data_IF_989483266370
#
_entry.id   IF_989483266370
#
_cell.length_a   1.000
_cell.length_b   1.000
_cell.length_c   1.000
_cell.angle_alpha   90.00
_cell.angle_beta   90.00
_cell.angle_gamma   90.00
#
_symmetry.space_group_name_H-M   'P 1'
#
loop_
_entity.id
_entity.type
_entity.pdbx_description
1 polymer ?
#
# COMPACT_ATOMS: atom_id res chain seq x y z
N UNK A 1 39.20 10.87 -14.01
CA UNK A 1 38.76 9.69 -14.80
C UNK A 1 37.13 9.61 -14.37
N UNK A 2 35.94 10.17 -15.76
CA UNK A 2 35.04 10.16 -15.40
C UNK A 2 34.44 8.44 -15.14
N UNK A 3 34.32 7.75 -13.83
CA UNK A 3 32.80 7.31 -13.98
C UNK A 3 31.27 7.31 -14.02
N UNK A 4 30.67 7.52 -14.86
CA UNK A 4 29.21 7.56 -15.11
C UNK A 4 28.97 6.83 -15.74
N UNK A 5 28.62 5.57 -14.68
CA UNK A 5 27.74 4.30 -14.86
C UNK A 5 26.64 4.53 -13.74
N UNK A 6 25.18 4.89 -14.14
CA UNK A 6 24.02 4.94 -13.41
C UNK A 6 24.09 3.34 -14.38
N UNK A 7 24.29 2.06 -13.85
CA UNK A 7 23.37 1.14 -13.89
C UNK A 7 22.47 0.95 -12.62
N UNK A 8 21.18 2.24 -12.90
CA UNK A 8 20.22 1.90 -12.57
C UNK A 8 19.94 0.70 -12.55
N UNK A 9 19.26 0.03 -11.79
CA UNK A 9 18.75 -1.26 -11.24
C UNK A 9 16.97 -1.18 -11.92
N UNK A 10 16.57 -0.26 -12.44
CA UNK A 10 15.55 -0.41 -13.63
C UNK A 10 15.01 -1.29 -14.66
N UNK A 11 14.08 -1.93 -14.45
CA UNK A 11 13.54 -2.79 -15.38
C UNK A 11 13.42 -1.83 -16.80
N UNK A 12 13.71 -2.74 -17.85
CA UNK A 12 14.73 -2.18 -19.19
C UNK A 12 13.41 -1.48 -19.90
N UNK A 13 13.46 -0.44 -20.17
CA UNK A 13 12.56 0.51 -20.82
C UNK A 13 11.45 -0.06 -22.11
N UNK A 14 10.11 -0.21 -21.81
CA UNK A 14 9.11 -0.95 -22.47
C UNK A 14 8.75 -0.16 -24.10
N UNK A 15 9.67 -1.26 -24.84
CA UNK A 15 9.08 -0.85 -26.59
C UNK A 15 7.77 -0.68 -26.79
N UNK A 16 7.42 -0.37 -27.79
CA UNK A 16 5.66 -0.07 -27.85
C UNK A 16 5.93 -1.89 -28.92
N UNK A 17 6.84 -2.46 -29.11
CA UNK A 17 6.93 -3.49 -29.74
C UNK A 17 6.46 -4.61 -28.71
N UNK A 18 7.39 -4.55 -27.69
CA UNK A 18 7.72 -5.44 -26.22
C UNK A 18 5.95 -5.23 -26.15
N UNK A 19 5.13 -4.13 -25.93
CA UNK A 19 4.08 -3.79 -25.58
C UNK A 19 2.87 -4.58 -25.79
N UNK A 20 3.19 -4.35 -27.37
CA UNK A 20 2.19 -5.32 -28.23
C UNK A 20 2.41 -6.77 -28.25
N UNK A 21 4.07 -7.06 -28.21
CA UNK A 21 4.23 -8.62 -27.82
C UNK A 21 2.85 -9.00 -26.41
N UNK A 22 2.92 -8.29 -25.50
CA UNK A 22 2.62 -8.60 -24.09
C UNK A 22 0.97 -8.49 -24.36
N UNK A 23 0.57 -7.41 -24.99
CA UNK A 23 -0.47 -7.20 -25.42
C UNK A 23 -1.46 -8.74 -25.90
N UNK A 24 -0.58 -9.30 -27.13
CA UNK A 24 -1.24 -10.01 -27.94
C UNK A 24 -1.19 -10.96 -27.19
N UNK A 25 -0.91 -11.28 -26.12
CA UNK A 25 -0.93 -12.50 -25.40
C UNK A 25 -2.36 -12.97 -24.52
N UNK A 26 -3.08 -11.73 -24.60
CA UNK A 26 -4.17 -11.56 -23.87
C UNK A 26 -5.41 -11.44 -24.55
N UNK A 27 -6.50 -12.06 -23.76
CA UNK A 27 -8.26 -12.30 -24.41
C UNK A 27 -8.82 -10.68 -24.28
N UNK A 28 -8.49 -9.84 -24.61
CA UNK A 28 -9.02 -8.60 -24.82
C UNK A 28 -10.87 -8.39 -25.92
N UNK A 29 -10.79 -9.57 -25.89
CA UNK A 29 -12.14 -9.83 -26.72
C UNK A 29 -12.12 -9.16 -28.33
N UNK A 30 -10.59 -8.99 -29.17
CA UNK A 30 -10.47 -8.30 -30.49
C UNK A 30 -9.14 -7.78 -30.58
N UNK A 31 -8.81 -7.31 -31.55
CA UNK A 31 -7.51 -7.07 -31.87
C UNK A 31 -7.73 -5.16 -30.76
N UNK A 32 -6.21 -4.84 -30.60
CA UNK A 32 -5.82 -4.06 -29.60
C UNK A 32 -4.64 -2.79 -30.46
N UNK A 33 -4.94 -1.32 -29.83
CA UNK A 33 -4.03 -0.93 -29.95
C UNK A 33 -3.42 -0.51 -28.74
N UNK A 34 -2.12 -0.10 -28.59
CA UNK A 34 -1.24 -0.04 -27.55
C UNK A 34 -0.68 1.50 -27.81
N UNK A 35 -0.55 2.11 -27.11
CA UNK A 35 0.44 2.82 -26.50
C UNK A 35 1.52 2.88 -25.75
N UNK A 36 2.50 3.67 -26.09
CA UNK A 36 3.81 2.79 -25.05
C UNK A 36 4.07 4.17 -24.14
N UNK A 37 3.58 5.46 -24.06
CA UNK A 37 3.39 6.11 -22.78
C UNK A 37 2.22 5.41 -21.40
N UNK A 38 3.19 5.49 -20.50
CA UNK A 38 3.03 5.23 -19.12
C UNK A 38 1.94 5.83 -18.85
N UNK A 39 0.96 5.43 -17.97
CA UNK A 39 -0.50 5.86 -17.47
C UNK A 39 -0.33 5.33 -16.09
N UNK A 40 -0.42 6.73 -15.44
CA UNK A 40 -0.89 7.27 -13.96
C UNK A 40 0.57 7.81 -13.40
N UNK A 41 0.36 7.52 -11.80
CA UNK A 41 1.55 7.88 -11.15
C UNK A 41 1.90 6.75 -10.40
N UNK A 42 1.96 5.70 -10.72
CA UNK A 42 2.65 4.47 -10.16
C UNK A 42 4.02 4.07 -10.18
N UNK A 43 4.99 3.83 -9.16
CA UNK A 43 6.33 3.91 -8.91
C UNK A 43 6.61 2.46 -9.10
N UNK A 44 5.73 1.32 -8.66
CA UNK A 44 6.27 -0.14 -8.94
C UNK A 44 6.40 -0.76 -10.32
N UNK A 45 4.88 -0.81 -11.12
CA UNK A 45 5.11 -1.50 -11.92
C UNK A 45 4.88 -0.64 -13.26
N UNK A 46 4.96 -1.34 -14.64
CA UNK A 46 4.67 0.14 -15.76
C UNK A 46 3.52 -0.45 -16.24
N UNK A 47 2.78 0.90 -16.06
CA UNK A 47 1.04 0.77 -16.38
C UNK A 47 0.77 1.25 -17.58
N UNK A 48 0.23 0.71 -18.72
CA UNK A 48 -0.18 1.43 -19.98
C UNK A 48 -1.87 1.22 -20.07
N UNK A 49 -2.06 2.04 -20.87
CA UNK A 49 -3.86 1.71 -21.48
C UNK A 49 -3.75 0.83 -22.66
N UNK A 50 -4.26 -0.20 -22.36
CA UNK A 50 -4.39 -0.75 -24.26
C UNK A 50 -5.86 -0.59 -24.70
N UNK A 51 -6.12 -0.20 -25.65
CA UNK A 51 -7.97 0.39 -26.02
C UNK A 51 -7.90 -0.83 -26.97
N UNK A 52 -9.78 -1.75 -27.17
CA UNK A 52 -9.82 -2.18 -28.69
C UNK A 52 -9.71 -1.40 -29.68
N UNK A 53 -9.18 -1.80 -30.75
CA UNK A 53 -8.95 -1.45 -31.94
C UNK A 53 -10.36 -0.51 -32.78
N UNK A 54 -11.43 -0.78 -31.88
CA UNK A 54 -12.59 -0.51 -32.51
C UNK A 54 -12.92 1.53 -31.57
N UNK A 55 -12.07 1.47 -30.88
CA UNK A 55 -12.09 2.57 -29.39
C UNK A 55 -13.47 1.60 -28.60
N UNK A 56 -14.27 0.76 -28.12
CA UNK A 56 -15.40 0.96 -27.45
C UNK A 56 -14.63 0.36 -25.74
N UNK A 57 -13.80 -0.29 -25.57
CA UNK A 57 -13.61 -0.45 -24.62
C UNK A 57 -11.94 -0.38 -24.62
N UNK A 58 -11.13 0.18 -23.17
CA UNK A 58 -9.98 0.06 -22.67
C UNK A 58 -10.06 -0.88 -21.76
N UNK A 59 -8.84 -1.11 -21.42
CA UNK A 59 -8.00 -2.08 -20.39
C UNK A 59 -6.83 -1.52 -20.17
N UNK A 60 -6.27 -1.81 -18.88
CA UNK A 60 -4.99 -1.84 -18.21
C UNK A 60 -3.91 -2.94 -18.55
N UNK A 61 -2.90 -2.54 -18.73
CA UNK A 61 -1.66 -3.81 -18.99
C UNK A 61 -0.79 -2.92 -18.42
N UNK A 62 -0.60 -3.98 -17.91
CA UNK A 62 0.82 -4.08 -16.11
C UNK A 62 1.99 -4.70 -16.84
N UNK A 63 3.36 -4.56 -16.63
CA UNK A 63 4.82 -5.08 -16.55
C UNK A 63 4.69 -4.94 -15.16
N UNK A 64 4.73 -6.24 -14.51
CA UNK A 64 5.13 -6.44 -13.03
C UNK A 64 6.21 -6.38 -12.94
N UNK A 65 7.01 -5.76 -11.55
CA UNK A 65 8.18 -5.40 -11.57
C UNK A 65 8.81 -6.80 -10.69
N UNK A 66 9.15 -7.42 -11.50
CA UNK A 66 10.27 -8.92 -10.89
C UNK A 66 10.86 -8.78 -9.65
N UNK A 67 11.67 -7.52 -10.27
CA UNK A 67 12.89 -7.29 -8.88
C UNK A 67 12.42 -7.09 -7.49
N UNK A 68 10.88 -6.13 -7.18
CA UNK A 68 10.26 -6.26 -6.08
C UNK A 68 9.46 -7.76 -5.85
N UNK A 69 8.81 -7.92 -7.12
CA UNK A 69 7.82 -9.09 -6.69
C UNK A 69 8.30 -10.65 -7.50
N UNK A 70 9.75 -10.92 -6.71
CA UNK A 70 9.96 -11.90 -6.80
C UNK A 70 9.41 -13.40 -7.63
N UNK A 71 7.65 -13.85 -7.38
CA UNK A 71 7.09 -14.74 -7.49
C UNK A 71 5.86 -13.92 -8.34
N UNK A 72 6.07 -13.76 -9.36
CA UNK A 72 4.73 -12.91 -10.13
C UNK A 72 3.63 -13.82 -10.29
N UNK A 73 3.84 -15.18 -10.22
CA UNK A 73 2.43 -16.25 -10.68
C UNK A 73 1.96 -16.32 -8.88
N UNK A 74 2.52 -16.30 -7.76
CA UNK A 74 1.84 -16.37 -6.47
C UNK A 74 1.41 -15.04 -6.62
N UNK A 75 1.86 -14.33 -6.74
CA UNK A 75 1.09 -12.73 -6.78
C UNK A 75 -0.40 -13.06 -7.27
N UNK A 76 -0.06 -13.20 -8.40
CA UNK A 76 -1.49 -13.17 -9.17
C UNK A 76 -2.43 -14.47 -9.23
N UNK A 77 -1.59 -15.56 -8.50
CA UNK A 77 -2.71 -16.35 -7.55
C UNK A 77 -3.45 -15.61 -6.37
N UNK A 78 -2.81 -14.68 -5.63
CA UNK A 78 -3.28 -13.95 -4.38
C UNK A 78 -4.53 -12.93 -5.17
N UNK A 79 -4.14 -12.53 -5.94
CA UNK A 79 -5.05 -11.43 -6.98
C UNK A 79 -6.14 -11.82 -7.37
N UNK A 80 -5.93 -12.75 -7.96
CA UNK A 80 -7.46 -13.83 -8.80
C UNK A 80 -8.27 -14.40 -7.66
N UNK A 81 -7.86 -14.89 -6.62
CA UNK A 81 -8.37 -15.58 -5.45
C UNK A 81 -8.96 -14.31 -4.84
N UNK A 82 -8.51 -13.24 -4.50
CA UNK A 82 -9.14 -12.40 -3.57
C UNK A 82 -10.34 -11.20 -5.26
N UNK A 83 -9.75 -10.90 -6.03
CA UNK A 83 -11.00 -10.65 -7.01
C UNK A 83 -12.28 -11.59 -7.06
N UNK A 84 -11.98 -12.42 -7.29
CA UNK A 84 -12.78 -13.65 -7.26
C UNK A 84 -13.86 -13.91 -6.10
N UNK A 85 -13.22 -13.60 -5.08
CA UNK A 85 -14.06 -13.73 -3.40
C UNK A 85 -14.73 -12.31 -3.43
N UNK A 86 -14.20 -10.87 -3.69
CA UNK A 86 -14.48 -10.18 -3.65
C UNK A 86 -15.80 -9.89 -4.68
N UNK A 87 -15.85 -10.49 -5.94
CA UNK A 87 -17.05 -11.05 -6.88
C UNK A 87 -18.28 -11.29 -6.29
N UNK A 88 -18.13 -12.29 -5.78
CA UNK A 88 -19.18 -13.14 -5.15
C UNK A 88 -19.74 -12.19 -4.08
N UNK A 89 -19.02 -11.48 -3.38
CA UNK A 89 -19.91 -10.51 -2.16
C UNK A 89 -20.39 -9.34 -2.62
N UNK A 90 -20.31 -8.91 -3.55
CA UNK A 90 -20.81 -7.35 -3.99
C UNK A 90 -21.66 -8.49 -5.15
N UNK A 91 -21.66 -9.17 -5.30
CA UNK A 91 -22.70 -9.97 -5.92
C UNK A 91 -23.96 -10.10 -5.29
N UNK A 92 -23.69 -10.87 -4.04
CA UNK A 92 -24.52 -11.00 -3.06
C UNK A 92 -25.18 -9.56 -2.27
N UNK A 93 -24.25 -8.77 -2.55
CA UNK A 93 -24.51 -7.49 -1.71
C UNK A 93 -25.80 -6.58 -2.46
N UNK A 94 -25.78 -6.90 -3.68
CA UNK A 94 -26.73 -6.25 -5.01
C UNK A 94 -25.94 -5.30 -5.48
N UNK A 95 -24.21 -5.34 -5.68
CA UNK A 95 -23.71 -4.39 -6.55
C UNK A 95 -22.88 -4.67 -7.65
N UNK A 96 -22.57 -3.98 -8.16
CA UNK A 96 -21.42 -4.19 -9.61
C UNK A 96 -20.42 -4.83 -9.27
N UNK A 97 -19.68 -6.27 -9.60
CA UNK A 97 -18.43 -6.27 -9.63
C UNK A 97 -17.85 -5.99 -11.08
N UNK A 98 -18.15 -5.33 -12.33
CA UNK A 98 -17.56 -5.24 -12.93
C UNK A 98 -17.03 -3.50 -12.77
N UNK A 99 -17.26 -2.79 -11.97
CA UNK A 99 -16.89 -1.75 -11.44
C UNK A 99 -16.14 -1.32 -9.60
N UNK A 100 -17.00 -2.61 -8.85
CA UNK A 100 -16.05 -2.30 -7.51
C UNK A 100 -15.44 -3.18 -6.90
N UNK A 101 -14.76 -4.16 -8.21
CA UNK A 101 -13.52 -4.70 -7.87
C UNK A 101 -12.32 -4.97 -9.48
N UNK A 102 -11.24 -5.14 -9.22
CA UNK A 102 -9.95 -5.31 -10.23
C UNK A 102 -11.00 -7.09 -11.16
N UNK A 103 -11.03 -6.79 -12.12
CA UNK A 103 -11.39 -7.75 -13.44
C UNK A 103 -10.27 -8.19 -14.25
N UNK A 104 -9.56 -9.33 -13.72
CA UNK A 104 -8.35 -10.16 -14.33
C UNK A 104 -9.13 -10.62 -15.72
N UNK A 105 -7.87 -9.86 -16.63
CA UNK A 105 -8.43 -10.77 -17.88
C UNK A 105 -7.03 -12.01 -18.11
N UNK A 106 -7.79 -12.73 -18.64
CA UNK A 106 -6.46 -14.25 -18.96
C UNK A 106 -5.99 -14.02 -19.95
N UNK A 107 -4.98 -14.86 -20.15
CA UNK A 107 -4.53 -14.88 -21.79
C UNK A 107 -4.88 -15.82 -22.20
N UNK A 108 -4.71 -15.71 -23.44
CA UNK A 108 -5.29 -16.57 -24.48
C UNK A 108 -5.07 -18.27 -24.07
N UNK A 109 -4.29 -18.74 -23.31
CA UNK A 109 -4.22 -20.14 -22.71
C UNK A 109 -4.84 -20.13 -21.88
N UNK A 110 -5.44 -19.05 -21.26
CA UNK A 110 -6.41 -19.14 -19.72
C UNK A 110 -5.71 -18.84 -18.26
N UNK A 111 -4.31 -18.78 -18.99
CA UNK A 111 -3.21 -17.96 -17.55
C UNK A 111 -3.67 -16.76 -17.27
N UNK A 112 -3.00 -16.82 -15.86
CA UNK A 112 -3.45 -15.03 -15.26
C UNK A 112 -1.70 -14.02 -15.52
N UNK A 113 -1.08 -14.64 -16.21
CA UNK A 113 -0.02 -13.56 -16.16
C UNK A 113 0.44 -14.37 -17.34
N UNK A 114 1.17 -13.27 -18.54
CA UNK A 114 1.87 -13.84 -19.20
C UNK A 114 3.46 -13.27 -18.93
N UNK A 115 4.32 -14.80 -19.43
CA UNK A 115 5.79 -14.48 -19.36
C UNK A 115 6.49 -14.04 -20.50
N UNK A 116 6.83 -12.78 -20.82
CA UNK A 116 7.79 -12.69 -22.07
C UNK A 116 9.36 -13.46 -22.17
N UNK A 117 9.90 -13.21 -23.40
CA UNK A 117 10.98 -13.91 -23.34
C UNK A 117 12.18 -13.35 -22.92
N UNK A 118 12.21 -11.99 -22.01
CA UNK A 118 13.58 -11.48 -21.38
C UNK A 118 13.31 -11.98 -19.95
N UNK A 119 11.58 -12.84 -19.41
CA UNK A 119 11.43 -13.07 -18.12
C UNK A 119 10.82 -11.88 -17.57
N UNK A 120 10.45 -11.13 -18.13
CA UNK A 120 9.23 -9.91 -17.65
C UNK A 120 7.85 -10.66 -17.23
N UNK A 121 7.52 -10.24 -16.54
CA UNK A 121 5.83 -10.85 -16.20
C UNK A 121 4.67 -9.99 -16.38
N UNK A 122 3.63 -10.16 -17.12
CA UNK A 122 2.76 -9.24 -17.88
C UNK A 122 1.18 -9.69 -17.12
N UNK A 123 0.43 -8.80 -16.78
CA UNK A 123 -1.10 -8.92 -16.62
C UNK A 123 -2.05 -7.99 -17.05
N UNK A 124 -3.38 -8.49 -17.10
CA UNK A 124 -4.56 -7.14 -17.66
C UNK A 124 -5.27 -7.27 -16.90
N UNK A 125 -6.00 -6.34 -16.82
CA UNK A 125 -7.35 -5.90 -15.95
C UNK A 125 -8.48 -5.23 -16.92
N UNK A 126 -9.86 -5.74 -16.85
CA UNK A 126 -10.67 -4.21 -17.03
C UNK A 126 -10.33 -2.52 -16.68
N UNK A 127 -10.16 -2.10 -17.63
CA UNK A 127 -10.56 -0.55 -17.17
C UNK A 127 -12.02 -0.01 -16.30
N UNK A 128 -11.52 0.30 -15.10
CA UNK A 128 -12.79 0.83 -14.56
C UNK A 128 -13.42 2.15 -14.85
N UNK A 129 -14.20 2.29 -15.38
CA UNK A 129 -14.81 3.69 -15.99
C UNK A 129 -15.28 4.08 -14.80
N UNK A 130 -15.84 6.04 -15.35
CA UNK A 130 -16.25 6.25 -14.99
C UNK A 130 -15.37 7.08 -13.59
N UNK A 131 -14.52 6.81 -13.33
CA UNK A 131 -13.84 7.22 -11.99
C UNK A 131 -12.77 8.08 -12.13
N UNK A 132 -12.47 8.48 -10.54
CA UNK A 132 -11.26 9.58 -10.22
C UNK A 132 -10.59 8.94 -9.32
N UNK A 133 -9.39 8.66 -9.10
CA UNK A 133 -8.25 8.84 -8.11
C UNK A 133 -7.77 9.83 -7.76
N UNK A 134 -8.02 10.09 -6.40
CA UNK A 134 -7.42 10.96 -5.49
C UNK A 134 -6.01 10.79 -5.56
N UNK A 135 -5.03 11.90 -5.61
CA UNK A 135 -3.62 11.80 -5.22
C UNK A 135 -3.17 12.29 -3.83
N UNK A 136 -4.06 13.48 -3.25
CA UNK A 136 -4.48 13.59 -1.72
C UNK A 136 -5.21 13.60 -1.07
N UNK A 137 -5.66 14.14 0.25
CA UNK A 137 -7.21 14.69 0.58
C UNK A 137 -7.25 15.67 0.37
N UNK A 138 -8.14 16.25 -0.27
CA UNK A 138 -8.75 17.53 -0.29
C UNK A 138 -9.51 18.14 0.61
N UNK A 139 -10.53 17.09 1.25
CA UNK A 139 -11.58 17.11 2.04
C UNK A 139 -11.80 16.09 3.20
N UNK A 140 -12.25 16.24 4.09
CA UNK A 140 -13.02 15.64 5.28
C UNK A 140 -13.22 14.65 4.70
N UNK A 141 -14.78 15.20 3.84
CA UNK A 141 -15.72 14.12 3.01
C UNK A 141 -14.78 12.94 2.50
N UNK A 142 -13.55 13.20 1.31
CA UNK A 142 -12.72 12.68 0.75
C UNK A 142 -12.41 11.21 1.71
N UNK A 143 -11.72 11.77 2.94
CA UNK A 143 -11.06 10.91 3.65
C UNK A 143 -12.02 9.56 4.32
N UNK A 144 -13.32 9.95 4.12
CA UNK A 144 -14.24 9.28 4.83
C UNK A 144 -14.28 8.59 4.13
N UNK A 145 -14.31 8.76 2.73
CA UNK A 145 -14.73 8.31 1.13
C UNK A 145 -13.84 6.74 1.05
N UNK A 146 -12.56 6.83 1.46
CA UNK A 146 -10.93 6.19 1.32
C UNK A 146 -11.55 5.18 2.45
N UNK A 147 -11.61 5.65 4.07
CA UNK A 147 -12.20 5.21 5.01
C UNK A 147 -12.98 3.75 5.06
N UNK A 148 -13.87 4.22 4.64
CA UNK A 148 -14.89 3.45 4.34
C UNK A 148 -15.14 2.54 2.97
N UNK A 149 -14.60 2.85 2.08
CA UNK A 149 -14.27 1.77 1.30
C UNK A 149 -12.85 0.47 1.59
N UNK A 150 -12.28 1.35 2.21
CA UNK A 150 -10.96 0.66 3.07
C UNK A 150 -11.80 0.00 4.21
N UNK A 151 -12.31 0.01 4.84
CA UNK A 151 -13.42 -0.85 5.71
C UNK A 151 -13.91 -1.77 5.26
N UNK A 152 -14.88 -1.36 4.23
CA UNK A 152 -15.60 -2.27 3.11
C UNK A 152 -15.06 -3.73 2.94
N UNK A 153 -13.78 -2.95 1.99
CA UNK A 153 -13.00 -4.11 1.52
C UNK A 153 -12.51 -5.16 2.98
N UNK A 154 -11.77 -5.00 4.16
CA UNK A 154 -11.79 -5.67 4.88
C UNK A 154 -12.68 -6.43 5.27
N UNK A 155 -14.47 -6.06 5.22
CA UNK A 155 -15.39 -6.85 6.03
C UNK A 155 -15.72 -7.61 4.77
N UNK A 156 -15.30 -7.36 3.54
CA UNK A 156 -15.89 -8.41 2.27
C UNK A 156 -14.45 -9.46 2.48
N UNK A 157 -13.62 -9.49 3.27
CA UNK A 157 -12.75 -10.49 3.04
C UNK A 157 -12.20 -11.15 4.40
N UNK A 158 -13.41 -10.38 5.43
CA UNK A 158 -13.23 -11.27 7.09
C UNK A 158 -13.67 -12.36 6.72
N UNK A 159 -14.05 -13.27 5.80
CA UNK A 159 -14.03 -15.11 5.83
C UNK A 159 -13.69 -15.52 4.90
N UNK A 160 -12.64 -14.86 3.90
CA UNK A 160 -11.55 -15.23 3.07
C UNK A 160 -10.53 -15.82 3.79
N UNK A 161 -9.95 -17.31 3.92
CA UNK A 161 -8.93 -17.80 4.29
C UNK A 161 -7.70 -17.45 4.40
N UNK A 162 -6.96 -16.21 4.80
CA UNK A 162 -6.01 -15.46 4.60
C UNK A 162 -4.74 -15.86 4.74
N UNK A 163 -4.50 -17.34 5.47
CA UNK A 163 -3.32 -18.43 5.23
C UNK A 163 -3.08 -18.79 3.91
N UNK A 164 -3.99 -19.20 3.08
CA UNK A 164 -3.75 -19.11 2.05
C UNK A 164 -3.28 -18.33 0.97
N UNK A 165 -2.68 -17.23 1.13
CA UNK A 165 -2.58 -16.04 -0.02
C UNK A 165 -0.97 -16.19 0.53
N UNK A 166 0.20 -15.93 -0.40
CA UNK A 166 1.69 -16.08 -0.37
C UNK A 166 2.01 -14.74 0.00
N UNK A 167 3.01 -14.90 0.83
CA UNK A 167 3.41 -13.37 0.94
C UNK A 167 3.89 -12.80 0.01
N UNK A 168 3.80 -11.57 -0.74
CA UNK A 168 4.27 -11.21 -1.91
C UNK A 168 5.70 -10.40 -1.73
N UNK A 169 5.84 -9.87 -0.72
CA UNK A 169 6.75 -8.82 -0.21
C UNK A 169 7.62 -9.84 1.19
N UNK A 170 8.45 -10.71 1.02
CA UNK A 170 8.53 -11.83 2.21
C UNK A 170 8.56 -9.99 3.86
N UNK A 171 8.28 -10.54 4.89
CA UNK A 171 8.39 -9.55 6.02
C UNK A 171 7.92 -8.02 5.97
N UNK A 172 7.05 -8.30 4.77
CA UNK A 172 7.11 -6.88 4.17
C UNK A 172 6.70 -5.56 5.68
N UNK A 173 5.78 -6.13 6.75
CA UNK A 173 5.23 -5.26 8.21
C UNK A 173 6.04 -5.76 9.30
N UNK A 174 6.98 -6.95 9.24
CA UNK A 174 7.38 -7.50 10.33
C UNK A 174 8.48 -5.92 11.01
N UNK A 175 8.08 -5.33 11.89
CA UNK A 175 8.82 -4.17 12.02
C UNK A 175 9.67 -4.83 13.27
N UNK A 176 9.74 -5.78 14.10
CA UNK A 176 11.11 -6.28 14.55
C UNK A 176 11.97 -6.80 13.32
N UNK A 177 11.95 -7.13 12.77
CA UNK A 177 12.73 -7.42 11.54
C UNK A 177 13.54 -5.78 10.79
N UNK A 178 12.80 -4.76 10.45
CA UNK A 178 12.71 -3.43 10.56
C UNK A 178 13.66 -3.07 11.23
N UNK A 179 13.50 -2.96 12.21
CA UNK A 179 14.21 -2.54 13.68
C UNK A 179 15.30 -2.92 13.54
N UNK A 180 15.38 -4.94 13.41
CA UNK A 180 16.92 -5.52 13.50
C UNK A 180 17.53 -5.42 12.11
N UNK A 181 16.92 -4.71 10.99
CA UNK A 181 17.79 -3.93 9.76
C UNK A 181 18.42 -2.74 9.82
N UNK A 182 17.54 -1.94 10.76
CA UNK A 182 18.65 -0.50 11.10
C UNK A 182 19.51 -0.70 11.89
N UNK A 183 19.76 -1.33 13.19
CA UNK A 183 20.81 -1.94 13.81
C UNK A 183 21.94 -2.38 13.07
N UNK A 184 21.69 -2.99 12.07
CA UNK A 184 22.78 -3.50 10.89
C UNK A 184 23.57 -2.07 10.36
N UNK A 185 22.27 -1.67 10.02
CA UNK A 185 22.84 -0.28 8.99
C UNK A 185 23.43 0.81 9.63
N UNK A 186 23.32 1.08 11.23
CA UNK A 186 23.68 1.53 12.29
C UNK A 186 25.01 1.73 12.69
N UNK A 187 25.49 -0.05 12.70
CA UNK A 187 26.57 -0.33 13.23
C UNK A 187 27.53 -0.46 11.45
N UNK A 188 27.44 -0.68 10.71
CA UNK A 188 27.79 -0.52 9.43
C UNK A 188 28.24 1.26 8.92
N UNK A 189 27.49 1.89 9.37
CA UNK A 189 27.38 3.00 8.85
C UNK A 189 28.27 3.52 8.28
N UNK A 190 28.00 2.87 7.08
CA UNK A 190 29.11 2.76 5.46
C UNK A 190 29.19 3.95 4.99
N UNK A 191 28.63 5.03 5.46
CA UNK A 191 29.04 6.89 4.77
C UNK A 191 29.29 7.57 5.87
N UNK A 192 29.00 6.94 7.01
CA UNK A 192 29.67 8.04 8.36
C UNK A 192 28.36 8.84 8.82
N UNK A 193 28.02 8.23 8.59
CA UNK A 193 26.22 9.40 8.46
C UNK A 193 25.95 9.37 10.01
N UNK A 194 25.55 8.33 10.94
CA UNK A 194 25.47 7.85 12.46
C UNK A 194 25.70 9.14 13.14
N UNK A 195 27.18 9.89 12.87
CA UNK A 195 27.04 11.05 13.95
C UNK A 195 26.10 12.33 13.77
N UNK A 196 25.51 12.19 12.89
CA UNK A 196 24.49 13.60 12.94
C UNK A 196 22.83 12.89 13.60
N UNK A 197 22.73 12.04 14.05
CA UNK A 197 21.36 11.39 13.83
C UNK A 197 21.26 10.99 15.30
N UNK A 198 21.48 11.01 16.44
CA UNK A 198 21.80 10.68 17.54
C UNK A 198 20.18 10.72 18.21
N UNK A 199 19.93 11.21 17.88
CA UNK A 199 18.36 11.70 18.45
C UNK A 199 17.34 11.10 18.30
N UNK A 200 17.41 10.64 16.49
CA UNK A 200 16.59 9.81 15.56
C UNK A 200 17.06 8.17 16.21
N UNK A 201 18.63 7.88 16.42
CA UNK A 201 18.45 6.63 17.06
C UNK A 201 18.24 6.50 18.25
N UNK A 202 18.19 7.63 19.88
CA UNK A 202 17.64 7.13 20.40
C UNK A 202 15.92 7.14 20.60
N UNK A 203 15.75 8.21 19.46
CA UNK A 203 14.41 7.97 19.93
C UNK A 203 13.69 6.18 18.89
N UNK A 204 14.43 5.70 18.22
CA UNK A 204 14.09 4.37 17.56
C UNK A 204 14.86 3.30 19.03
N UNK A 205 15.50 3.42 19.56
CA UNK A 205 15.86 2.66 20.33
C UNK A 205 14.68 2.70 21.98
N UNK A 206 14.19 3.55 21.96
CA UNK A 206 13.38 3.89 23.74
C UNK A 206 12.37 3.24 23.11
N UNK A 207 11.80 2.78 21.73
CA UNK A 207 10.88 2.30 21.08
C UNK A 207 11.03 0.57 20.26
N UNK A 208 12.18 0.13 20.90
CA UNK A 208 12.16 -1.04 20.13
C UNK A 208 11.02 -2.15 20.95
N UNK A 209 10.50 -1.93 21.62
CA UNK A 209 9.30 -2.75 22.33
C UNK A 209 8.34 -2.71 21.79
N UNK A 210 7.95 -1.26 21.13
CA UNK A 210 6.67 -1.22 20.36
C UNK A 210 6.36 -1.76 19.37
N UNK A 211 7.52 -2.26 18.45
CA UNK A 211 8.39 -2.85 17.11
C UNK A 211 7.07 -3.75 17.53
N UNK A 212 7.24 -4.83 18.81
CA UNK A 212 6.72 -6.08 18.93
C UNK A 212 5.21 -6.85 19.10
N UNK A 213 4.31 -5.26 19.42
CA UNK A 213 2.83 -5.49 20.01
C UNK A 213 2.09 -5.89 19.23
N UNK A 214 1.54 -5.86 17.40
CA UNK A 214 1.38 -6.29 17.09
C UNK A 214 1.02 -8.14 16.75
N UNK A 215 2.40 -8.41 16.43
CA UNK A 215 3.19 -9.83 16.25
C UNK A 215 2.67 -10.28 17.66
N UNK A 216 3.18 -9.76 18.98
CA UNK A 216 3.14 -10.65 19.76
C UNK A 216 1.59 -10.68 20.12
N UNK A 217 0.31 -9.85 20.03
CA UNK A 217 -0.93 -10.35 19.80
C UNK A 217 -1.53 -11.11 19.16
N UNK A 218 -0.51 -11.05 17.82
CA UNK A 218 -1.01 -11.89 16.62
C UNK A 218 -0.62 -13.63 17.62
N UNK A 219 0.51 -13.92 17.87
CA UNK A 219 1.11 -14.77 18.78
C UNK A 219 0.58 -15.34 19.59
N UNK A 220 -0.43 -14.48 20.68
CA UNK A 220 -1.35 -14.64 21.41
C UNK A 220 -2.52 -14.96 21.22
N UNK A 221 -3.07 -15.27 20.01
CA UNK A 221 -4.16 -15.21 19.37
C UNK A 221 -5.57 -13.70 20.03
N UNK A 222 -4.88 -12.53 20.30
CA UNK A 222 -5.52 -11.66 20.76
C UNK A 222 -6.04 -11.42 19.59
N UNK A 223 -5.89 -10.99 18.57
CA UNK A 223 -5.82 -10.48 17.34
C UNK A 223 -5.74 -11.16 15.94
N UNK A 224 -6.52 -11.51 15.28
CA UNK A 224 -7.05 -12.27 13.99
C UNK A 224 -6.00 -12.44 12.69
N UNK A 225 -5.32 -13.19 12.06
CA UNK A 225 -4.76 -12.98 10.90
C UNK A 225 -5.91 -13.12 10.11
N UNK A 226 -5.86 -11.67 9.25
CA UNK A 226 -7.11 -11.18 7.99
C UNK A 226 -6.17 -11.19 6.53
N UNK A 227 -6.75 -11.23 5.56
CA UNK A 227 -6.44 -10.55 4.45
C UNK A 227 -6.19 -8.89 4.45
N UNK A 228 -4.88 -8.38 4.13
CA UNK A 228 -4.77 -7.03 4.15
C UNK A 228 -4.10 -7.01 2.54
N UNK A 229 -4.37 -5.43 2.63
CA UNK A 229 -4.00 -4.53 1.30
C UNK A 229 -2.02 -4.32 1.53
N UNK A 230 -1.85 -3.69 2.85
CA UNK A 230 -0.51 -3.04 2.76
C UNK A 230 0.13 -2.19 2.39
N UNK A 231 -0.78 -1.26 1.30
CA UNK A 231 -0.50 0.05 0.96
C UNK A 231 -1.67 0.51 0.53
N UNK A 232 -2.33 1.02 1.73
CA UNK A 232 -3.47 2.21 1.80
C UNK A 232 -3.33 3.33 1.08
N UNK A 233 -2.61 3.83 0.15
CA UNK A 233 -2.73 5.36 0.15
C UNK A 233 -3.94 5.85 -0.80
N UNK A 234 -4.34 6.82 -0.54
CA UNK A 234 -5.45 7.24 -1.02
C UNK A 234 -5.59 7.37 -3.00
N UNK A 235 -4.57 6.82 -3.16
CA UNK A 235 -4.73 6.73 -4.83
C UNK A 235 -4.92 5.51 -5.03
N UNK A 236 -4.86 4.36 -4.20
CA UNK A 236 -5.61 2.93 -4.17
C UNK A 236 -7.11 2.57 -4.27
N UNK A 237 -7.52 4.12 -4.07
CA UNK A 237 -9.05 4.21 -4.35
C UNK A 237 -9.92 4.94 -5.62
N UNK A 238 -10.29 4.07 -5.95
CA UNK A 238 -11.29 4.53 -7.22
C UNK A 238 -12.49 5.11 -6.70
N UNK A 239 -12.76 6.06 -7.06
CA UNK A 239 -14.13 7.28 -6.60
C UNK A 239 -14.98 7.05 -8.14
N UNK A 240 -16.77 6.79 -7.31
CA UNK A 240 -16.97 7.12 -8.92
C UNK A 240 -17.52 8.27 -9.17
N UNK A 241 -17.30 9.28 -10.29
CA UNK A 241 -17.13 10.21 -10.50
C UNK A 241 -18.28 11.19 -10.45
N UNK A 242 -19.24 10.97 -10.73
CA UNK A 242 -20.64 11.16 -10.24
C UNK A 242 -21.31 11.17 -9.36
N UNK A 243 -20.87 10.49 -7.91
CA UNK A 243 -21.73 10.17 -7.23
C UNK A 243 -20.80 10.46 -6.09
N UNK A 244 -19.38 10.33 -6.06
CA UNK A 244 -18.22 10.92 -5.48
C UNK A 244 -18.00 9.40 -4.43
N UNK A 245 -19.04 8.15 -4.66
CA UNK A 245 -18.56 7.19 -3.11
C UNK A 245 -17.17 6.35 -3.80
N UNK A 246 -16.57 5.73 -3.22
CA UNK A 246 -15.55 4.93 -3.35
C UNK A 246 -16.03 3.70 -3.55
N UNK A 247 -15.43 2.90 -4.84
CA UNK A 247 -15.99 1.70 -5.67
C UNK A 247 -15.03 0.52 -5.47
N UNK A 248 -13.82 1.59 -5.40
CA UNK A 248 -13.07 -0.02 -6.63
C UNK A 248 -11.70 0.32 -5.14
N UNK A 249 -10.99 -0.73 -4.84
CA UNK A 249 -9.42 -0.75 -4.10
C UNK A 249 -8.87 -1.36 -5.11
N UNK A 250 -7.59 -0.78 -5.64
CA UNK A 250 -6.41 -1.27 -6.77
C UNK A 250 -5.47 -1.13 -6.13
N UNK A 251 -4.55 -1.46 -6.68
CA UNK A 251 -3.10 -1.98 -6.29
C UNK A 251 -2.89 -3.07 -5.65
N UNK A 252 -3.43 -4.12 -5.64
CA UNK A 252 -3.73 -5.91 -5.04
C UNK A 252 -2.52 -6.44 -5.01
N UNK A 253 -1.21 -5.78 -4.99
CA UNK A 253 0.26 -6.62 -5.32
C UNK A 253 0.64 -6.80 -3.89
N UNK A 254 0.44 -6.04 -2.68
CA UNK A 254 1.14 -6.38 -1.96
C UNK A 254 -0.18 -6.68 -0.63
N UNK A 255 -1.11 -7.02 -1.50
CA UNK A 255 -2.55 -8.21 -0.42
C UNK A 255 -2.27 -9.81 -0.26
N UNK A 256 -1.84 -9.85 1.02
CA UNK A 256 -1.21 -10.65 1.43
C UNK A 256 -1.84 -11.11 3.02
N UNK A 257 -1.41 -12.13 3.64
CA UNK A 257 -1.86 -11.91 4.93
C UNK A 257 -1.35 -11.04 6.45
N UNK A 258 -2.25 -10.47 7.33
CA UNK A 258 -1.57 -9.29 7.71
C UNK A 258 -2.88 -9.42 9.13
N UNK A 259 -2.42 -7.71 9.29
CA UNK A 259 -3.39 -7.40 10.22
C UNK A 259 -4.18 -6.74 9.87
N UNK A 260 -5.35 -6.32 10.14
CA UNK A 260 -6.01 -5.08 9.77
C UNK A 260 -5.50 -3.59 10.37
N UNK A 261 -5.22 -3.75 11.76
CA UNK A 261 -3.96 -2.42 12.12
C UNK A 261 -3.08 -2.24 11.31
N UNK A 262 -2.72 -2.95 10.39
CA UNK A 262 -1.45 -2.21 8.82
C UNK A 262 -1.85 -1.48 8.32
N UNK A 263 -3.14 -1.90 7.86
CA UNK A 263 -3.59 -1.07 6.38
C UNK A 263 -4.42 0.23 6.82
N UNK A 264 -5.11 -0.33 8.27
CA UNK A 264 -5.79 1.12 8.68
C UNK A 264 -4.56 1.83 9.24
N UNK A 265 -3.25 1.69 10.30
CA UNK A 265 -2.02 2.62 10.59
C UNK A 265 -1.65 3.12 9.12
N UNK A 266 -1.64 2.47 7.98
CA UNK A 266 -0.76 3.12 6.92
C UNK A 266 -1.68 4.48 6.29
N UNK A 267 -3.13 4.48 6.55
CA UNK A 267 -3.66 5.22 5.84
C UNK A 267 -3.64 6.54 6.60
N UNK A 268 -3.61 5.69 8.41
CA UNK A 268 -3.23 7.20 9.31
C UNK A 268 -2.14 7.74 8.74
N UNK A 269 -1.21 7.34 8.43
CA UNK A 269 -0.04 7.60 8.60
C UNK A 269 0.56 8.94 7.31
N UNK A 270 -0.68 8.54 5.85
CA UNK A 270 0.03 9.24 4.88
C UNK A 270 -1.33 10.03 4.97
N UNK A 271 -2.48 10.42 5.74
CA UNK A 271 -3.28 10.92 5.47
C UNK A 271 -4.16 11.79 6.95
N UNK A 272 -3.96 11.33 8.06
CA UNK A 272 -4.41 12.28 8.89
C UNK A 272 -3.05 13.56 9.92
N UNK A 273 -2.21 13.69 8.39
CA UNK A 273 -1.55 14.70 8.87
C UNK A 273 -1.70 15.90 7.94
N UNK A 274 -1.35 16.81 8.26
CA UNK A 274 -1.37 18.39 7.44
C UNK A 274 0.25 19.16 6.62
N UNK A 275 1.03 18.23 6.18
CA UNK A 275 2.33 18.17 6.05
C UNK A 275 2.75 17.26 4.57
N UNK A 276 3.82 17.66 3.62
CA UNK A 276 4.30 16.42 3.13
C UNK A 276 5.10 15.46 3.85
N UNK A 277 5.03 14.18 3.29
CA UNK A 277 5.98 13.40 4.25
C UNK A 277 7.45 13.66 4.68
N UNK A 278 8.22 14.99 3.73
CA UNK A 278 9.43 15.19 3.67
C UNK A 278 9.65 16.45 4.08
N UNK A 279 8.80 16.97 4.84
CA UNK A 279 8.72 18.33 5.71
C UNK A 279 9.89 19.08 6.22
N UNK A 280 11.26 19.56 5.90
CA UNK A 280 12.12 19.90 6.39
C UNK A 280 12.15 20.62 7.45
N UNK A 281 10.65 21.57 7.73
CA UNK A 281 10.41 22.20 8.98
C UNK A 281 9.40 21.66 9.87
N UNK A 282 9.87 20.98 10.50
CA UNK A 282 9.65 19.63 11.90
C UNK A 282 8.87 20.99 12.51
N UNK A 283 8.45 22.05 12.93
CA UNK A 283 7.35 22.41 13.04
C UNK A 283 5.94 22.91 12.27
N UNK A 284 5.83 22.76 11.39
CA UNK A 284 4.64 22.57 10.37
C UNK A 284 4.06 20.88 10.61
N UNK A 285 5.19 19.73 10.82
CA UNK A 285 4.59 18.36 11.12
C UNK A 285 3.68 18.38 12.10
N UNK A 286 2.13 17.85 12.05
CA UNK A 286 1.11 17.73 12.67
C UNK A 286 0.32 16.44 12.78
N UNK A 287 -0.36 15.89 13.61
CA UNK A 287 -0.59 14.83 13.67
C UNK A 287 -2.41 15.48 13.85
N UNK A 288 -3.34 15.27 13.46
CA UNK A 288 -4.55 15.84 13.53
C UNK A 288 -5.67 15.06 13.82
N UNK A 289 -5.72 14.97 14.62
CA UNK A 289 -6.62 14.06 15.74
C UNK A 289 -8.17 13.92 14.93
N UNK A 290 -8.01 15.35 14.49
CA UNK A 290 -9.60 15.41 14.01
C UNK A 290 -10.09 14.39 12.44
N UNK A 291 -9.45 14.90 11.74
CA UNK A 291 -8.66 13.48 10.71
C UNK A 291 -8.49 12.26 11.07
N UNK A 292 -8.10 11.96 12.04
CA UNK A 292 -8.14 10.12 13.02
C UNK A 292 -9.44 10.11 13.22
N UNK A 293 -10.32 10.42 13.78
CA UNK A 293 -11.36 10.30 14.22
C UNK A 293 -12.33 10.33 12.56
N UNK A 294 -11.80 11.37 12.02
CA UNK A 294 -12.88 11.32 10.70
C UNK A 294 -12.74 9.46 9.89
N UNK A 295 -11.47 9.25 10.11
CA UNK A 295 -11.18 7.94 9.15
C UNK A 295 -11.55 6.93 9.78
N UNK A 296 -11.59 6.72 11.15
CA UNK A 296 -11.54 5.56 12.28
C UNK A 296 -13.00 5.32 11.88
N UNK A 297 -13.96 6.53 12.16
CA UNK A 297 -15.32 6.41 12.26
C UNK A 297 -15.98 6.22 10.52
N UNK A 298 -15.28 6.54 9.71
CA UNK A 298 -15.43 5.92 8.50
C UNK A 298 -15.23 4.42 8.09
N UNK A 299 -13.90 4.17 8.48
CA UNK A 299 -13.83 2.64 8.51
C UNK A 299 -14.51 1.64 9.52
N UNK A 300 -15.07 1.46 10.89
CA UNK A 300 -15.25 1.32 11.61
C UNK A 300 -16.90 1.20 11.48
N UNK A 301 -17.47 2.18 10.29
CA UNK A 301 -18.89 2.12 10.00
C UNK A 301 -19.29 0.59 8.96
N UNK A 302 -18.11 0.13 8.28
CA UNK A 302 -18.24 -1.07 7.15
C UNK A 302 -17.52 -1.99 7.71
N UNK A 303 -16.44 -2.13 8.39
CA UNK A 303 -15.37 -2.67 9.21
C UNK A 303 -16.02 -3.41 10.07
N UNK A 304 -16.43 -2.13 11.16
CA UNK A 304 -16.37 -2.69 12.75
C UNK A 304 -17.29 -3.61 13.40
N UNK A 305 -18.47 -4.40 12.33
CA UNK A 305 -18.95 -5.14 12.99
C UNK A 305 -18.42 -6.71 12.85
N UNK A 306 -17.45 -6.62 12.35
CA UNK A 306 -16.44 -8.06 11.91
C UNK A 306 -15.25 -7.83 12.77
N UNK A 307 -15.21 -6.96 13.91
CA UNK A 307 -14.17 -6.91 14.02
C UNK A 307 -14.40 -7.37 15.90
N UNK A 308 -13.42 -7.91 16.38
CA UNK A 308 -13.39 -8.19 18.42
C UNK A 308 -12.96 -6.67 18.89
N UNK A 309 -12.97 -6.38 19.90
CA UNK A 309 -12.64 -5.40 21.14
C UNK A 309 -11.37 -5.21 20.30
N UNK A 310 -10.73 -6.67 20.92
CA UNK A 310 -8.81 -5.77 20.98
C UNK A 310 -8.76 -5.47 19.54
N UNK A 311 -8.86 -6.28 18.83
CA UNK A 311 -8.79 -5.81 16.93
C UNK A 311 -8.99 -4.54 17.11
N UNK A 312 -10.34 -4.07 17.53
CA UNK A 312 -10.27 -1.63 17.16
C UNK A 312 -9.48 -1.62 18.44
N UNK A 313 -8.82 -1.95 19.01
CA UNK A 313 -8.07 -1.39 20.25
C UNK A 313 -6.96 -1.23 19.25
N UNK A 314 -6.16 -2.14 18.24
CA UNK A 314 -4.98 -2.85 17.91
C UNK A 314 -5.17 -1.28 16.51
N UNK A 315 -6.28 -1.13 16.17
CA UNK A 315 -5.66 -0.20 15.20
C UNK A 315 -5.17 1.39 15.14
N UNK A 316 -5.08 1.84 17.12
CA UNK A 316 -4.86 2.95 17.12
C UNK A 316 -3.50 2.77 17.18
N UNK A 317 -2.62 1.62 17.76
CA UNK A 317 -1.61 1.01 18.02
C UNK A 317 -0.72 0.61 16.13
N UNK A 318 -1.81 0.34 15.01
CA UNK A 318 -1.54 -0.09 13.68
C UNK A 318 -1.06 1.78 13.23
N UNK A 319 -1.60 2.74 13.37
CA UNK A 319 -1.02 4.33 13.09
C UNK A 319 0.26 4.38 13.88
N UNK A 320 0.21 4.25 15.35
CA UNK A 320 1.75 4.38 15.62
C UNK A 320 2.94 3.20 15.36
N UNK A 321 2.70 2.18 15.22
CA UNK A 321 3.57 1.20 14.29
C UNK A 321 3.85 1.71 12.94
N UNK A 322 2.88 1.35 12.19
CA UNK A 322 3.19 1.57 11.09
C UNK A 322 3.98 3.14 10.44
N UNK A 323 3.36 4.16 11.25
CA UNK A 323 4.42 5.48 11.23
C UNK A 323 6.04 5.13 11.83
N UNK A 324 6.15 4.42 12.83
CA UNK A 324 7.33 4.16 13.53
C UNK A 324 8.14 3.29 12.44
N UNK A 325 7.66 2.42 11.98
CA UNK A 325 8.46 0.98 11.03
C UNK A 325 8.71 2.64 9.68
N UNK A 326 7.87 2.45 8.77
CA UNK A 326 8.14 3.77 8.01
C UNK A 326 9.47 4.76 8.24
N UNK A 327 9.43 5.63 9.25
CA UNK A 327 10.58 6.16 9.98
C UNK A 327 11.97 5.82 9.85
N UNK A 328 11.76 4.49 10.66
CA UNK A 328 12.53 3.24 10.50
C UNK A 328 13.50 2.77 9.58
N UNK A 329 12.87 2.67 8.13
CA UNK A 329 13.08 2.26 6.72
C UNK A 329 13.41 3.50 6.21
N UNK A 330 13.36 4.75 6.06
CA UNK A 330 13.51 5.73 5.91
C UNK A 330 14.82 6.15 7.00
N UNK A 331 15.50 6.06 7.38
CA UNK A 331 16.63 6.35 7.80
C UNK A 331 17.58 4.98 7.81
N UNK A 332 17.11 4.05 7.50
CA UNK A 332 17.82 2.53 7.75
C UNK A 332 18.11 2.91 6.19
N UNK A 333 18.21 3.70 5.50
CA UNK A 333 17.77 3.80 3.92
C UNK A 333 19.24 4.96 3.57
N UNK A 334 18.66 6.12 4.57
CA UNK A 334 19.83 6.77 4.96
C UNK A 334 21.06 6.37 5.16
N UNK A 335 21.05 5.58 6.42
CA UNK A 335 22.40 4.72 6.56
C UNK A 335 23.04 4.56 5.68
N UNK A 336 22.28 3.72 4.69
CA UNK A 336 23.07 2.80 3.56
C UNK A 336 23.02 3.65 2.33
N UNK A 337 22.76 4.77 2.03
CA UNK A 337 23.13 5.41 0.99
C UNK A 337 22.15 6.01 0.07
N UNK A 338 20.77 5.92 0.90
CA UNK A 338 19.66 6.18 -0.29
C UNK A 338 19.70 5.53 -1.42
N UNK A 339 19.39 4.07 -1.25
CA UNK A 339 19.24 3.00 -2.56
C UNK A 339 18.25 2.77 -2.61
N UNK A 340 17.11 2.71 -1.59
CA UNK A 340 16.15 1.76 -1.68
C UNK A 340 14.59 2.76 -1.87
N UNK A 341 14.57 4.26 -1.72
CA UNK A 341 13.70 5.05 -1.62
C UNK A 341 14.43 5.99 -2.48
N UNK A 342 13.49 6.87 -3.90
CA UNK A 342 14.00 7.52 -4.34
C UNK A 342 13.86 8.90 -3.45
N UNK A 343 15.30 9.99 -3.33
CA UNK A 343 15.33 11.23 -3.33
C UNK A 343 15.84 12.52 -4.39
N UNK A 344 14.95 13.24 -4.21
CA UNK A 344 15.35 14.29 -4.51
C UNK A 344 16.37 15.45 -4.58
N UNK A 345 16.78 15.15 -3.02
CA UNK A 345 17.50 16.13 -2.66
C UNK A 345 18.72 15.44 -1.67
N UNK A 346 19.46 16.07 -0.94
CA UNK A 346 20.68 15.53 0.15
C UNK A 346 19.83 15.41 1.41
N UNK A 347 20.11 14.90 2.12
CA UNK A 347 19.41 14.26 3.22
C UNK A 347 17.56 13.83 3.31
N UNK A 348 17.11 13.97 2.07
CA UNK A 348 15.72 13.88 2.18
C UNK A 348 15.59 12.22 2.40
N UNK A 349 15.84 11.60 2.56
CA UNK A 349 15.15 10.25 3.36
C UNK A 349 15.34 10.61 5.37
N UNK A 350 16.32 11.69 5.50
CA UNK A 350 16.14 11.98 6.70
C UNK A 350 15.37 12.68 7.03
N UNK A 351 14.91 14.21 6.31
CA UNK A 351 13.64 14.76 6.31
C UNK A 351 12.60 13.93 6.42
N UNK A 352 12.56 13.02 5.57
CA UNK A 352 10.87 12.20 5.78
C UNK A 352 11.00 10.99 6.87
N UNK A 353 12.27 10.16 7.55
CA UNK A 353 12.14 9.41 8.98
C UNK A 353 12.02 10.63 10.20
N UNK A 354 12.47 11.91 10.16
CA UNK A 354 11.64 13.15 11.31
C UNK A 354 10.64 13.18 10.95
N UNK A 355 10.00 13.24 10.00
CA UNK A 355 8.65 13.73 9.98
C UNK A 355 7.80 12.46 10.33
N UNK A 356 8.15 11.09 10.36
CA UNK A 356 7.59 10.07 10.82
C UNK A 356 7.72 9.80 12.02
N UNK A 357 8.88 10.31 12.90
CA UNK A 357 8.93 10.32 14.09
C UNK A 357 8.34 11.24 15.33
N UNK A 358 7.95 12.61 14.54
CA UNK A 358 7.61 14.04 15.13
C UNK A 358 5.99 13.52 15.21
N UNK A 359 5.08 12.15 14.20
CA UNK A 359 4.08 12.36 13.96
C UNK A 359 3.73 10.91 15.59
N UNK A 360 4.97 9.95 15.50
CA UNK A 360 5.23 9.19 16.09
C UNK A 360 4.34 9.85 17.78
N UNK A 361 5.48 11.22 18.01
CA UNK A 361 5.54 11.60 19.24
C UNK A 361 4.32 12.14 19.67
N UNK A 362 3.45 12.76 18.59
CA UNK A 362 2.25 13.61 18.56
C UNK A 362 0.68 12.17 18.75
N UNK A 363 1.55 11.39 18.03
CA UNK A 363 -0.15 10.05 18.21
C UNK A 363 0.65 9.52 20.11
N UNK A 364 1.47 9.63 20.24
CA UNK A 364 1.92 9.49 21.72
C UNK A 364 1.11 10.40 22.77
N UNK A 365 0.96 11.25 22.78
CA UNK A 365 0.91 12.44 23.40
C UNK A 365 -1.00 12.12 23.16
N UNK A 366 -1.71 11.90 22.20
CA UNK A 366 -3.35 11.81 22.64
C UNK A 366 -3.52 10.12 22.20
N UNK A 367 -2.62 9.16 22.28
CA UNK A 367 -2.92 7.65 22.31
C UNK A 367 -4.36 6.84 22.99
N UNK A 368 -4.39 7.57 24.38
CA UNK A 368 -5.82 7.30 24.95
C UNK A 368 -7.02 8.08 24.47
N UNK A 369 -6.84 9.20 23.28
CA UNK A 369 -8.05 9.61 23.12
C UNK A 369 -8.26 8.73 21.93
N UNK A 370 -7.26 8.40 20.77
CA UNK A 370 -7.08 7.48 19.59
C UNK A 370 -7.91 6.23 20.00
N UNK A 371 -7.10 5.36 21.26
CA UNK A 371 -8.19 4.23 21.73
C UNK A 371 -9.81 4.72 21.86
N UNK A 372 -10.44 5.54 22.57
CA UNK A 372 -11.49 6.12 22.77
C UNK A 372 -12.18 5.84 21.72
N UNK A 373 -11.88 7.24 20.28
CA UNK A 373 -12.08 6.93 18.97
C UNK A 373 -12.25 5.60 18.51
N UNK A 374 -11.28 4.86 18.29
CA UNK A 374 -11.68 3.52 17.71
C UNK A 374 -12.43 2.64 18.52
N UNK A 375 -12.57 2.71 20.00
CA UNK A 375 -13.23 1.43 20.71
C UNK A 375 -14.32 2.32 21.66
N UNK A 376 -15.30 2.94 20.94
CA UNK A 376 -16.34 3.98 21.72
C UNK A 376 -17.39 2.87 23.02
N UNK A 377 -17.44 1.72 22.26
CA UNK A 377 -17.89 1.06 23.66
C UNK A 377 -17.41 0.23 24.90
N UNK A 378 -16.02 1.04 25.34
CA UNK A 378 -15.09 0.33 26.12
C UNK A 378 -15.20 1.45 27.26
N UNK A 379 -15.73 2.58 27.53
CA UNK A 379 -16.32 3.74 28.57
C UNK A 379 -17.58 3.81 29.30
#
# INVERSE_FOLDING_TARGET
MKYNENEEFMMKSVTLSLLQSAANAFDFGGPVLCDAHHYGEGHINDTFVVWREDHSKRFILQRINTDTFTNPVGLMENVCGVTRHLRAKILAEGGDPARETLNVIPTLSGSTCYLDADGGAWRAYDFVEDTICLQQVGSEADFRTVAETLGKFQNQLADYPASTLHETIARFHDTPNRYANFEKALAADALGRAKNITSEIEFIHAREQDCHVLLDQLAAGEIPLRVTHNDTKINNVLIDAATGKGICVIDLDTVMPGLSAYDFGDSIRTGANDCAEDEPDQSKVHFDLHLYEVFAKGYLSTAGASMSMAEKKSLAWGARLMTLECGIRFLTDYLEGDHYFHIARPDHNLDRARTQFTLVRQMEEVFDQMLEIACPDNH
#
